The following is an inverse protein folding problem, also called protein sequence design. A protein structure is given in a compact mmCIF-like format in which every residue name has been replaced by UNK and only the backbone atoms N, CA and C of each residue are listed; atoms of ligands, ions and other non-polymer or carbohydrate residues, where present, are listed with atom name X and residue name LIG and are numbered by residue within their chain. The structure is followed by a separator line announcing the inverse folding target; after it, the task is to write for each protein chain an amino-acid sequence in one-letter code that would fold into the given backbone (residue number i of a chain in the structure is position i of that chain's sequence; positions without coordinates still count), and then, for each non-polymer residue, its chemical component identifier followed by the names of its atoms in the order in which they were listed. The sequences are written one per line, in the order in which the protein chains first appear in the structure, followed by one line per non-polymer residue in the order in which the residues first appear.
data_IF_375286681707
#
_entry.id   IF_375286681707
#
_cell.length_a   1.000
_cell.length_b   1.000
_cell.length_c   1.000
_cell.angle_alpha   90.00
_cell.angle_beta   90.00
_cell.angle_gamma   90.00
#
_symmetry.space_group_name_H-M   'P 1'
#
loop_
_entity.id
_entity.type
_entity.pdbx_description
1 polymer ?
#
# COMPACT_ATOMS: atom_id res chain seq x y z
N UNK A 1 4.39 -41.09 -27.32
CA UNK A 1 5.51 -39.11 -27.49
C UNK A 1 5.16 -38.69 -26.15
N UNK A 2 6.48 -38.00 -25.73
CA UNK A 2 6.69 -37.73 -24.49
C UNK A 2 5.61 -36.71 -23.33
N UNK A 3 5.24 -37.15 -22.20
CA UNK A 3 4.53 -36.16 -21.71
C UNK A 3 5.04 -34.94 -21.47
N UNK A 4 5.15 -33.50 -20.98
CA UNK A 4 5.07 -32.96 -19.78
C UNK A 4 3.99 -32.18 -19.07
N UNK A 5 4.10 -32.49 -17.81
CA UNK A 5 3.69 -32.00 -16.68
C UNK A 5 4.14 -30.68 -16.35
N UNK A 6 3.51 -29.46 -16.44
CA UNK A 6 4.43 -28.28 -15.73
C UNK A 6 3.92 -28.34 -14.34
N UNK A 7 4.51 -28.71 -13.47
CA UNK A 7 4.74 -28.45 -11.97
C UNK A 7 5.05 -26.48 -11.62
N UNK A 8 4.58 -26.16 -10.88
CA UNK A 8 5.22 -24.60 -10.69
C UNK A 8 4.79 -24.87 -9.15
N UNK A 9 5.73 -25.13 -8.45
CA UNK A 9 5.67 -24.90 -6.75
C UNK A 9 5.87 -23.53 -6.16
N UNK A 10 5.05 -23.33 -4.94
CA UNK A 10 4.50 -22.85 -3.59
C UNK A 10 6.10 -22.16 -2.98
N UNK A 11 6.15 -21.21 -2.64
CA UNK A 11 7.15 -20.77 -2.02
C UNK A 11 6.86 -19.54 -1.15
N UNK A 12 6.27 -19.99 0.02
CA UNK A 12 5.77 -19.25 1.03
C UNK A 12 7.30 -18.78 1.57
N UNK A 13 7.14 -17.04 1.85
CA UNK A 13 8.25 -16.67 2.64
C UNK A 13 7.80 -16.33 3.82
N UNK A 14 7.54 -17.39 5.13
CA UNK A 14 7.02 -16.92 6.60
C UNK A 14 8.10 -16.01 7.29
N UNK A 15 8.20 -14.99 7.67
CA UNK A 15 8.52 -14.23 8.57
C UNK A 15 7.91 -14.15 10.10
N UNK A 16 9.07 -15.68 10.58
CA UNK A 16 9.04 -15.37 12.58
C UNK A 16 9.34 -14.68 12.71
N UNK A 17 8.90 -13.45 13.64
CA UNK A 17 9.53 -12.44 14.43
C UNK A 17 9.29 -13.61 15.57
N UNK A 18 10.63 -14.16 16.18
CA UNK A 18 11.17 -14.48 17.38
C UNK A 18 11.22 -13.53 18.50
N UNK A 19 10.68 -12.69 19.33
CA UNK A 19 10.74 -12.04 20.52
C UNK A 19 10.90 -13.09 21.63
N UNK A 20 12.59 -12.14 21.85
CA UNK A 20 13.00 -12.83 23.13
C UNK A 20 12.59 -12.40 24.34
N UNK A 21 11.87 -12.70 25.60
CA UNK A 21 11.78 -12.03 26.89
C UNK A 21 12.63 -12.49 27.45
N UNK A 22 13.90 -12.21 28.26
CA UNK A 22 14.50 -12.23 29.71
C UNK A 22 13.52 -12.51 30.60
N UNK A 23 14.03 -14.03 31.42
CA UNK A 23 13.34 -14.08 32.20
C UNK A 23 13.64 -14.25 33.63
N UNK A 24 13.20 -13.44 34.83
CA UNK A 24 13.88 -13.04 36.12
C UNK A 24 13.64 -14.03 37.35
N UNK A 25 14.50 -14.41 37.44
CA UNK A 25 13.85 -15.23 38.59
C UNK A 25 13.79 -14.55 39.95
N UNK A 26 12.41 -14.26 40.33
CA UNK A 26 12.56 -13.96 41.97
C UNK A 26 12.62 -15.21 42.82
N UNK A 27 13.54 -14.88 44.02
CA UNK A 27 14.07 -15.34 44.69
C UNK A 27 13.59 -15.72 46.20
N UNK A 28 13.38 -17.39 46.68
CA UNK A 28 13.02 -17.56 47.48
C UNK A 28 12.95 -16.76 48.97
N UNK A 29 12.27 -16.54 49.74
CA UNK A 29 12.20 -15.96 51.21
C UNK A 29 11.89 -17.44 52.36
N UNK A 30 12.64 -17.57 53.09
CA UNK A 30 12.52 -18.18 54.26
C UNK A 30 11.27 -17.91 54.88
N UNK A 31 11.22 -19.64 55.74
CA UNK A 31 10.74 -19.60 57.02
C UNK A 31 11.38 -18.85 57.99
N UNK A 32 10.86 -18.62 59.29
CA UNK A 32 10.82 -20.14 60.52
C UNK A 32 10.10 -20.67 61.20
N UNK A 33 10.34 -21.75 61.58
CA UNK A 33 9.60 -22.02 62.20
C UNK A 33 9.63 -22.05 64.03
N UNK A 34 8.50 -21.69 64.24
CA UNK A 34 8.91 -21.40 66.11
C UNK A 34 7.11 -21.56 66.55
N UNK A 35 6.43 -22.19 67.68
CA UNK A 35 6.97 -23.39 67.74
C UNK A 35 6.27 -23.99 69.17
N UNK A 36 6.24 -25.71 69.42
CA UNK A 36 5.21 -26.33 69.62
C UNK A 36 5.28 -25.98 71.05
N UNK A 37 4.35 -25.72 72.05
CA UNK A 37 3.87 -25.61 73.11
C UNK A 37 2.84 -26.69 73.53
N UNK A 38 2.84 -27.70 74.55
CA UNK A 38 2.31 -28.59 74.50
C UNK A 38 1.54 -28.40 75.75
N UNK A 39 0.35 -28.57 76.50
CA UNK A 39 -0.19 -28.41 77.68
C UNK A 39 -1.64 -29.15 77.79
N UNK A 40 -1.43 -30.05 78.66
CA UNK A 40 -2.41 -30.90 78.85
C UNK A 40 -3.06 -30.48 80.44
N UNK A 41 -4.97 -30.61 79.95
CA UNK A 41 -5.66 -31.05 81.20
C UNK A 41 -7.14 -30.95 80.79
N UNK A 42 -7.54 -31.89 80.68
CA UNK A 42 -8.43 -32.57 81.56
C UNK A 42 -9.72 -32.47 82.46
N UNK A 43 -10.90 -33.06 82.40
CA UNK A 43 -11.79 -32.69 82.29
C UNK A 43 -13.35 -32.00 81.37
N UNK A 44 -13.94 -32.93 80.57
CA UNK A 44 -14.96 -33.68 81.55
C UNK A 44 -16.35 -32.75 81.48
N UNK A 45 -17.35 -33.41 80.58
CA UNK A 45 -18.75 -32.74 81.44
C UNK A 45 -19.47 -31.78 80.04
N UNK A 46 -20.48 -32.17 80.06
CA UNK A 46 -22.02 -31.51 79.39
C UNK A 46 -22.06 -31.16 78.16
N UNK A 47 -23.29 -31.69 77.37
CA UNK A 47 -24.11 -31.48 76.31
C UNK A 47 -24.40 -29.27 75.92
N UNK A 48 -23.82 -29.34 75.04
CA UNK A 48 -24.14 -28.36 74.14
C UNK A 48 -24.59 -28.34 73.24
N UNK A 49 -25.63 -27.60 72.60
CA UNK A 49 -26.54 -28.41 71.35
C UNK A 49 -25.39 -27.82 69.90
N UNK A 50 -25.07 -28.66 69.26
CA UNK A 50 -24.06 -27.85 68.31
C UNK A 50 -24.90 -26.67 67.57
N UNK A 51 -24.07 -26.09 67.28
CA UNK A 51 -24.20 -24.96 66.17
C UNK A 51 -24.63 -25.48 65.00
N UNK A 52 -25.47 -25.07 64.05
CA UNK A 52 -25.76 -25.86 62.73
C UNK A 52 -24.12 -25.64 62.29
N UNK A 53 -23.76 -26.77 60.97
CA UNK A 53 -23.02 -26.84 60.64
C UNK A 53 -23.21 -25.23 59.46
N UNK A 54 -21.33 -24.92 59.65
CA UNK A 54 -21.41 -23.47 58.67
C UNK A 54 -22.04 -24.47 57.44
N UNK A 55 -22.89 -23.49 56.89
CA UNK A 55 -23.32 -23.36 55.48
C UNK A 55 -22.35 -23.61 54.23
N UNK A 56 -22.11 -24.69 53.84
CA UNK A 56 -21.11 -24.41 52.72
C UNK A 56 -21.58 -23.38 51.08
N UNK A 57 -21.86 -21.95 51.75
CA UNK A 57 -22.03 -21.57 50.44
C UNK A 57 -21.15 -21.47 49.57
N UNK A 58 -21.28 -22.54 48.80
CA UNK A 58 -20.20 -23.10 48.21
C UNK A 58 -19.33 -23.11 47.87
N UNK A 59 -18.03 -23.80 47.55
CA UNK A 59 -16.89 -24.20 46.30
C UNK A 59 -17.68 -24.09 45.56
N UNK A 60 -18.45 -24.72 44.92
CA UNK A 60 -19.45 -24.46 44.06
C UNK A 60 -20.30 -22.99 43.94
N UNK A 61 -20.46 -22.09 44.37
CA UNK A 61 -21.05 -21.22 44.16
C UNK A 61 -20.10 -19.66 43.55
N UNK A 62 -18.73 -19.85 44.41
CA UNK A 62 -17.49 -19.54 44.12
C UNK A 62 -16.76 -19.42 42.87
N UNK A 63 -16.87 -20.95 42.49
CA UNK A 63 -16.40 -21.77 40.91
C UNK A 63 -17.43 -21.12 40.37
N UNK A 64 -19.12 -21.07 39.97
CA UNK A 64 -20.06 -20.50 39.39
C UNK A 64 -20.00 -19.50 39.11
N UNK A 65 -19.67 -18.42 40.59
CA UNK A 65 -19.25 -17.22 39.70
C UNK A 65 -18.72 -16.40 39.22
N UNK A 66 -16.78 -17.25 39.34
CA UNK A 66 -15.93 -16.96 38.49
C UNK A 66 -15.86 -17.94 37.15
N UNK A 67 -16.75 -18.75 36.77
CA UNK A 67 -17.01 -18.99 35.56
C UNK A 67 -17.97 -17.81 34.85
N UNK A 68 -18.87 -17.27 35.49
CA UNK A 68 -19.74 -16.24 34.72
C UNK A 68 -19.28 -15.28 34.66
N UNK A 69 -18.15 -14.62 35.66
CA UNK A 69 -17.08 -13.64 35.28
C UNK A 69 -16.40 -13.64 34.14
N UNK A 70 -15.81 -15.13 33.90
CA UNK A 70 -14.92 -15.19 32.71
C UNK A 70 -15.89 -15.12 31.31
N UNK A 71 -17.07 -15.88 31.12
CA UNK A 71 -17.77 -15.71 30.36
C UNK A 71 -18.30 -14.77 29.64
N UNK A 72 -18.59 -13.32 30.81
CA UNK A 72 -18.97 -12.00 30.40
C UNK A 72 -17.67 -11.81 30.05
N UNK A 73 -16.73 -11.50 30.04
CA UNK A 73 -15.31 -11.31 30.02
C UNK A 73 -15.04 -11.68 28.12
N UNK A 74 -15.06 -12.94 28.47
CA UNK A 74 -15.05 -13.56 27.06
C UNK A 74 -16.19 -12.84 25.95
N UNK A 75 -17.40 -12.58 26.01
CA UNK A 75 -18.60 -12.19 25.46
C UNK A 75 -18.20 -10.47 25.49
N UNK A 76 -17.29 -9.83 25.82
CA UNK A 76 -17.47 -8.45 26.17
C UNK A 76 -16.07 -8.36 25.23
N UNK A 77 -15.23 -9.02 25.04
CA UNK A 77 -13.69 -9.19 24.04
C UNK A 77 -14.55 -9.38 23.06
N UNK A 78 -15.10 -10.61 22.77
CA UNK A 78 -15.37 -10.89 21.16
C UNK A 78 -16.11 -9.43 20.72
N UNK A 79 -17.38 -9.12 21.53
CA UNK A 79 -17.68 -7.94 20.98
C UNK A 79 -16.80 -7.05 20.43
N UNK A 80 -15.72 -6.35 21.11
CA UNK A 80 -14.95 -5.05 21.04
C UNK A 80 -14.17 -5.68 20.05
N UNK A 81 -13.55 -7.00 19.51
CA UNK A 81 -12.93 -7.35 18.43
C UNK A 81 -14.09 -7.23 17.44
N UNK A 82 -15.22 -8.05 17.18
CA UNK A 82 -16.22 -8.06 16.07
C UNK A 82 -16.34 -6.34 15.78
N UNK A 83 -16.75 -5.35 16.51
CA UNK A 83 -16.44 -3.80 16.35
C UNK A 83 -15.23 -3.32 15.67
N UNK A 84 -13.99 -3.92 16.23
CA UNK A 84 -12.52 -3.85 15.46
C UNK A 84 -12.62 -4.39 14.53
N UNK A 85 -13.20 -5.66 13.73
CA UNK A 85 -13.13 -6.21 12.39
C UNK A 85 -13.85 -5.25 11.55
N UNK A 86 -14.60 -5.16 12.03
CA UNK A 86 -16.02 -3.77 11.49
C UNK A 86 -15.96 -2.72 11.30
N UNK A 87 -14.67 -1.93 11.94
CA UNK A 87 -13.87 -0.78 11.60
C UNK A 87 -13.45 -0.73 10.34
N UNK A 88 -11.92 -2.39 11.00
CA UNK A 88 -11.16 -2.66 9.65
C UNK A 88 -11.74 -2.27 8.44
N UNK A 89 -12.84 -3.40 8.51
CA UNK A 89 -13.23 -4.08 7.29
C UNK A 89 -14.08 -2.22 5.80
N UNK A 90 -14.53 -1.72 7.22
CA UNK A 90 -14.79 -0.12 6.21
C UNK A 90 -13.49 0.73 6.43
N UNK A 91 -12.49 0.58 7.10
CA UNK A 91 -11.35 1.22 6.66
C UNK A 91 -11.02 0.74 4.61
N UNK A 92 -10.75 -0.56 4.88
CA UNK A 92 -10.17 -1.43 3.85
C UNK A 92 -10.88 -1.30 2.60
N UNK A 93 -12.24 -0.99 3.07
CA UNK A 93 -12.90 -0.26 1.68
C UNK A 93 -12.85 1.00 1.03
N UNK A 94 -13.06 1.56 1.86
CA UNK A 94 -12.54 3.24 1.54
C UNK A 94 -11.50 3.11 0.75
N UNK A 95 -10.29 2.46 1.33
CA UNK A 95 -9.02 2.71 0.80
C UNK A 95 -9.31 2.20 -0.39
N UNK A 96 -9.88 0.49 -0.70
CA UNK A 96 -10.13 0.25 -2.23
C UNK A 96 -10.50 1.05 -3.10
N UNK A 97 -12.15 1.97 -2.67
CA UNK A 97 -12.91 2.54 -3.23
C UNK A 97 -11.79 4.14 -3.75
N UNK A 98 -10.86 4.67 -2.95
CA UNK A 98 -10.42 5.74 -3.06
C UNK A 98 -9.38 5.39 -4.48
N UNK A 99 -8.84 3.88 -4.46
CA UNK A 99 -7.75 3.63 -5.12
C UNK A 99 -8.36 3.57 -6.40
N UNK A 100 -9.26 2.70 -6.69
CA UNK A 100 -10.11 2.74 -8.02
C UNK A 100 -10.70 3.54 -8.26
N UNK A 101 -11.50 4.95 -7.95
CA UNK A 101 -11.40 6.58 -7.92
C UNK A 101 -10.05 7.12 -8.78
N UNK A 102 -8.67 6.89 -8.18
CA UNK A 102 -7.70 7.41 -8.14
C UNK A 102 -7.24 6.61 -10.10
N UNK A 103 -6.98 5.41 -10.13
CA UNK A 103 -6.73 4.37 -10.95
C UNK A 103 -8.11 5.16 -12.17
N UNK A 104 -8.99 5.21 -11.86
CA UNK A 104 -9.88 5.99 -13.26
C UNK A 104 -9.74 7.20 -13.54
N UNK A 105 -8.97 7.76 -12.61
CA UNK A 105 -8.84 9.40 -12.43
C UNK A 105 -7.37 9.43 -13.42
N UNK A 106 -6.34 8.72 -13.53
CA UNK A 106 -5.03 8.53 -13.82
C UNK A 106 -5.40 8.08 -15.84
N UNK A 107 -5.96 7.06 -16.06
CA UNK A 107 -6.91 6.78 -17.10
C UNK A 107 -7.39 7.82 -17.92
N UNK A 108 -8.32 8.48 -17.31
CA UNK A 108 -9.08 9.70 -17.96
C UNK A 108 -7.97 10.57 -18.65
N UNK A 109 -7.53 10.60 -17.58
CA UNK A 109 -5.99 11.77 -17.76
C UNK A 109 -5.22 11.45 -19.06
N UNK A 110 -4.69 9.73 -19.32
CA UNK A 110 -3.88 9.40 -20.11
C UNK A 110 -4.60 9.26 -21.58
N UNK A 111 -6.19 9.31 -21.55
CA UNK A 111 -6.64 9.19 -23.03
C UNK A 111 -7.04 10.78 -23.28
N UNK A 112 -7.08 11.34 -22.75
CA UNK A 112 -6.86 12.78 -22.90
C UNK A 112 -5.80 13.34 -23.17
N UNK A 113 -4.58 12.93 -22.82
CA UNK A 113 -3.51 13.41 -23.21
C UNK A 113 -3.09 12.31 -24.62
N UNK A 114 -3.21 10.75 -24.95
CA UNK A 114 -3.46 10.23 -26.01
C UNK A 114 -4.17 10.70 -27.10
N UNK A 115 -5.96 11.34 -26.94
CA UNK A 115 -6.12 12.02 -27.73
C UNK A 115 -5.65 13.12 -28.35
N UNK A 116 -5.28 14.11 -27.37
CA UNK A 116 -4.67 15.44 -27.94
C UNK A 116 -3.80 15.33 -28.53
N UNK A 117 -2.46 13.84 -28.51
CA UNK A 117 -1.40 13.87 -29.39
C UNK A 117 -1.74 12.76 -30.20
N UNK A 118 -2.81 11.82 -30.86
CA UNK A 118 -2.71 11.46 -32.10
C UNK A 118 -3.95 13.00 -32.33
N UNK A 119 -4.41 13.59 -32.57
CA UNK A 119 -5.05 14.41 -32.94
C UNK A 119 -4.14 15.70 -33.34
N UNK A 120 -3.31 15.50 -32.76
CA UNK A 120 -1.74 16.62 -33.37
C UNK A 120 -0.97 15.61 -34.39
N UNK A 121 -0.78 14.32 -34.59
CA UNK A 121 -0.17 13.23 -35.26
C UNK A 121 -1.20 13.36 -36.76
N UNK A 122 -2.85 13.18 -36.33
CA UNK A 122 -3.28 12.76 -37.67
C UNK A 122 -3.26 14.68 -38.28
N UNK A 123 -2.75 15.42 -38.37
CA UNK A 123 -2.23 16.58 -39.36
C UNK A 123 -1.16 16.72 -39.77
N UNK A 124 -0.07 15.89 -39.51
CA UNK A 124 0.93 15.86 -40.36
C UNK A 124 0.78 15.17 -40.96
N UNK A 125 1.49 15.32 -42.47
CA UNK A 125 1.95 14.37 -43.44
C UNK A 125 3.02 13.29 -43.34
N UNK A 126 3.22 12.21 -44.16
CA UNK A 126 4.01 11.35 -44.04
C UNK A 126 5.26 11.80 -44.81
N UNK A 127 5.52 12.75 -45.05
CA UNK A 127 6.99 13.39 -45.17
C UNK A 127 7.30 14.59 -44.03
N UNK A 128 6.51 15.01 -43.28
CA UNK A 128 6.60 15.80 -42.28
C UNK A 128 7.05 14.83 -40.75
N UNK A 129 6.75 13.65 -40.66
CA UNK A 129 7.84 12.61 -40.08
C UNK A 129 8.96 12.78 -40.12
N UNK A 130 9.99 13.06 -38.65
CA UNK A 130 11.08 12.48 -38.95
C UNK A 130 11.82 11.46 -39.41
N UNK A 131 12.37 11.21 -40.50
CA UNK A 131 13.38 10.41 -41.14
C UNK A 131 14.54 9.69 -40.12
N UNK A 132 14.72 8.42 -40.65
CA UNK A 132 16.17 8.25 -39.97
C UNK A 132 17.23 8.92 -40.17
N UNK A 133 17.56 9.31 -41.46
CA UNK A 133 18.58 9.82 -41.87
C UNK A 133 18.23 11.46 -41.72
N UNK A 134 17.31 11.74 -41.15
CA UNK A 134 17.29 13.49 -40.51
C UNK A 134 17.30 14.16 -41.95
N UNK A 135 17.00 13.53 -43.22
CA UNK A 135 16.84 14.06 -44.54
C UNK A 135 15.73 15.46 -44.61
N UNK A 136 14.71 15.25 -43.97
CA UNK A 136 13.35 16.23 -43.64
C UNK A 136 13.38 17.07 -42.37
N UNK A 137 14.86 17.17 -41.20
CA UNK A 137 14.58 17.68 -40.04
C UNK A 137 14.20 19.03 -40.19
N UNK A 138 14.36 19.91 -41.32
CA UNK A 138 13.67 21.43 -41.31
C UNK A 138 12.18 21.28 -41.74
N UNK A 139 11.72 20.64 -42.12
CA UNK A 139 10.21 20.38 -42.43
C UNK A 139 9.35 19.63 -41.22
N UNK A 140 10.18 18.80 -40.73
CA UNK A 140 9.55 18.36 -39.27
C UNK A 140 8.98 19.00 -38.45
N UNK A 141 10.37 19.72 -38.12
CA UNK A 141 10.51 21.42 -37.07
C UNK A 141 9.43 22.26 -37.31
N UNK A 142 9.13 22.81 -38.51
CA UNK A 142 8.31 23.95 -39.27
C UNK A 142 7.09 23.02 -39.12
N UNK A 143 6.64 21.72 -39.35
CA UNK A 143 5.25 21.20 -38.99
C UNK A 143 5.19 21.33 -37.18
N UNK A 144 6.17 20.80 -36.91
CA UNK A 144 5.80 20.91 -35.09
C UNK A 144 5.20 22.26 -34.51
N UNK A 145 5.93 23.09 -34.94
CA UNK A 145 6.11 24.50 -34.70
C UNK A 145 4.59 25.18 -35.03
N UNK A 146 4.46 24.51 -37.05
CA UNK A 146 2.66 25.14 -36.87
C UNK A 146 1.82 24.46 -36.13
N UNK A 147 1.67 22.92 -35.80
CA UNK A 147 1.18 21.94 -35.21
C UNK A 147 0.72 22.72 -33.57
N UNK A 148 1.81 23.51 -32.84
CA UNK A 148 1.97 23.75 -31.77
C UNK A 148 1.30 25.10 -31.65
N UNK A 149 1.67 26.14 -32.52
CA UNK A 149 0.81 27.34 -32.71
C UNK A 149 -0.91 27.10 -33.18
N UNK A 150 -1.38 26.20 -34.10
CA UNK A 150 -2.27 25.67 -34.32
C UNK A 150 -3.21 25.44 -32.74
N UNK A 151 -2.98 24.57 -32.34
CA UNK A 151 -3.58 24.15 -30.93
C UNK A 151 -3.34 24.44 -29.74
N UNK A 152 -2.06 24.74 -29.23
CA UNK A 152 -1.65 25.78 -28.01
C UNK A 152 -1.50 27.15 -28.19
N UNK A 153 -1.49 27.74 -28.98
CA UNK A 153 -1.15 29.27 -29.33
C UNK A 153 -0.11 29.78 -29.14
N UNK A 154 1.13 28.54 -28.99
CA UNK A 154 2.09 29.14 -28.25
C UNK A 154 3.34 27.93 -29.41
N UNK A 155 4.37 28.78 -30.58
CA UNK A 155 5.02 27.99 -31.29
C UNK A 155 6.20 27.60 -30.69
N UNK A 156 6.56 27.84 -29.32
CA UNK A 156 7.89 27.71 -28.74
C UNK A 156 6.91 26.34 -27.55
N UNK A 157 5.81 25.78 -27.90
CA UNK A 157 5.50 24.86 -27.42
C UNK A 157 6.63 23.59 -26.80
N UNK A 158 7.51 23.22 -27.49
CA UNK A 158 8.39 22.37 -27.45
C UNK A 158 9.53 22.86 -26.80
N UNK A 159 9.86 23.80 -26.88
CA UNK A 159 11.16 24.80 -26.69
C UNK A 159 11.14 25.81 -25.37
N UNK A 160 10.10 25.57 -24.73
CA UNK A 160 9.96 26.50 -23.26
C UNK A 160 11.47 26.78 -22.35
N UNK A 161 11.59 28.67 -22.87
CA UNK A 161 12.88 28.96 -22.03
C UNK A 161 13.00 28.85 -20.65
N UNK A 162 13.77 28.66 -20.16
CA UNK A 162 15.15 27.53 -18.96
C UNK A 162 13.94 28.00 -18.10
N UNK A 163 13.41 29.38 -17.88
CA UNK A 163 12.83 30.16 -16.55
C UNK A 163 11.20 29.50 -16.08
N UNK A 164 10.66 28.94 -17.09
CA UNK A 164 9.37 28.23 -17.73
C UNK A 164 9.44 27.27 -17.04
N UNK A 165 8.44 26.98 -15.68
CA UNK A 165 7.94 25.91 -15.23
C UNK A 165 6.66 25.17 -16.17
N UNK A 166 6.97 24.24 -16.28
CA UNK A 166 6.40 23.25 -17.45
C UNK A 166 5.06 22.77 -16.49
N UNK A 167 4.27 22.56 -16.89
CA UNK A 167 3.03 21.70 -16.83
C UNK A 167 3.37 20.46 -16.80
N UNK A 168 3.44 19.44 -16.00
CA UNK A 168 3.62 17.73 -16.08
C UNK A 168 2.80 17.38 -16.86
N UNK A 169 1.31 17.95 -17.02
CA UNK A 169 0.91 17.80 -18.25
C UNK A 169 0.76 18.15 -19.96
N UNK A 170 1.10 19.54 -20.01
CA UNK A 170 1.39 19.69 -20.94
C UNK A 170 2.54 19.10 -21.42
N UNK A 171 3.72 18.78 -20.56
CA UNK A 171 5.16 17.74 -20.78
C UNK A 171 4.50 16.53 -21.22
N UNK A 172 4.24 15.77 -20.79
CA UNK A 172 3.43 14.70 -21.17
C UNK A 172 2.94 14.78 -22.76
N UNK A 173 2.36 15.60 -23.12
CA UNK A 173 1.66 15.97 -23.96
C UNK A 173 2.70 16.43 -25.03
N UNK A 174 4.08 16.90 -24.83
CA UNK A 174 4.86 17.67 -25.93
C UNK A 174 5.72 16.59 -26.29
N UNK A 175 5.92 15.42 -24.97
CA UNK A 175 6.64 13.99 -25.51
C UNK A 175 5.86 13.25 -26.30
N UNK A 176 4.76 13.36 -25.95
CA UNK A 176 3.98 12.34 -26.64
C UNK A 176 4.01 12.80 -28.33
N UNK A 177 3.97 14.20 -28.49
CA UNK A 177 3.82 14.57 -29.83
C UNK A 177 5.27 14.36 -30.49
N UNK A 178 6.15 15.02 -30.16
CA UNK A 178 7.67 14.28 -30.28
C UNK A 178 8.17 13.00 -31.09
N UNK A 179 7.34 11.91 -29.74
CA UNK A 179 7.88 10.40 -30.09
C UNK A 179 7.20 10.20 -30.94
N UNK A 180 5.79 10.52 -31.50
CA UNK A 180 4.74 10.24 -32.05
C UNK A 180 5.29 10.30 -34.06
N UNK A 181 6.14 11.83 -33.81
CA UNK A 181 6.28 12.47 -35.01
C UNK A 181 7.63 11.81 -35.67
N UNK A 182 8.46 11.25 -35.04
CA UNK A 182 9.50 10.73 -35.30
C UNK A 182 9.72 9.30 -35.97
N UNK A 183 10.22 8.44 -37.15
CA UNK A 183 10.23 6.97 -37.32
C UNK A 183 10.54 6.02 -35.89
N UNK A 184 10.25 4.80 -36.00
CA UNK A 184 10.60 4.17 -35.31
C UNK A 184 11.75 3.88 -34.97
N UNK A 185 12.48 3.67 -35.82
CA UNK A 185 14.01 3.51 -35.74
C UNK A 185 14.88 4.73 -34.82
N UNK A 186 14.27 5.80 -34.45
CA UNK A 186 14.79 6.84 -33.31
C UNK A 186 14.31 6.39 -32.28
N UNK A 187 13.06 5.88 -31.92
CA UNK A 187 12.19 5.92 -30.83
C UNK A 187 13.33 5.95 -29.82
N UNK A 188 13.87 4.52 -29.52
CA UNK A 188 14.60 4.42 -28.30
C UNK A 188 15.84 5.00 -27.97
N UNK A 189 16.01 5.40 -28.89
CA UNK A 189 17.33 6.95 -28.82
C UNK A 189 16.48 8.03 -27.90
N UNK A 190 15.50 8.24 -28.06
CA UNK A 190 14.95 9.27 -27.39
C UNK A 190 14.03 8.94 -25.68
N UNK A 191 14.33 7.74 -25.33
CA UNK A 191 13.53 7.20 -24.04
C UNK A 191 14.25 7.93 -23.15
N UNK A 192 15.54 8.12 -22.82
CA UNK A 192 16.88 8.56 -21.86
C UNK A 192 16.77 9.83 -21.63
N UNK A 193 15.97 10.49 -22.19
CA UNK A 193 15.87 12.26 -22.42
C UNK A 193 14.59 12.44 -20.88
N UNK A 194 14.96 13.52 -19.58
CA UNK A 194 14.43 14.20 -18.97
C UNK A 194 13.07 14.88 -19.54
N UNK A 195 12.84 15.49 -20.76
CA UNK A 195 11.61 16.54 -21.09
C UNK A 195 11.80 16.67 -22.23
N UNK A 196 10.75 16.91 -22.98
CA UNK A 196 10.50 17.55 -24.38
C UNK A 196 11.47 18.02 -25.26
N UNK A 197 11.98 18.99 -24.27
CA UNK A 197 13.26 19.85 -24.83
C UNK A 197 14.52 19.75 -25.02
N UNK A 198 14.80 18.53 -24.27
CA UNK A 198 16.00 17.94 -24.21
C UNK A 198 15.90 17.10 -25.64
N UNK A 199 14.66 16.31 -25.73
CA UNK A 199 14.28 15.36 -26.97
C UNK A 199 14.08 16.35 -28.40
N UNK A 200 13.89 17.44 -28.53
CA UNK A 200 14.00 18.71 -29.51
C UNK A 200 15.05 19.05 -30.12
N UNK A 201 15.73 19.41 -28.81
CA UNK A 201 17.01 20.16 -29.00
C UNK A 201 18.32 18.83 -29.66
N UNK A 202 17.70 17.36 -28.66
CA UNK A 202 18.83 16.52 -29.02
C UNK A 202 18.47 16.08 -30.62
N UNK A 203 17.20 15.83 -31.16
CA UNK A 203 17.07 15.91 -32.69
C UNK A 203 17.26 17.03 -33.60
N UNK A 204 17.47 18.04 -33.48
CA UNK A 204 17.99 19.04 -34.07
C UNK A 204 19.57 19.49 -33.84
N UNK A 205 20.17 18.82 -33.13
CA UNK A 205 21.38 18.60 -32.88
C UNK A 205 22.14 17.43 -33.70
N UNK A 206 21.36 16.03 -33.99
CA UNK A 206 22.05 15.07 -34.40
C UNK A 206 21.82 14.57 -36.21
N UNK A 207 20.97 15.96 -37.04
CA UNK A 207 20.78 15.92 -38.14
C UNK A 207 21.09 17.72 -38.58
#
# INVERSE_FOLDING_TARGET
MKAHRISAATKEKGRTYQTTYPRKPLSNLDSPAVSLVRRRKTGAEQNAPQPPPPQQLGQSDITSLVEEMRFRRELDSARLEEDRARQEEDRARRLAEENITHWRQELDEQAKISSIVNSAINKLDTEDILKPDGSNVRRWEDALRLTAFERFHDQHFFTPGEDKVVDPYYEAIARGIIHSSVHADLSYDLVDYDNSAAVYEHLLSKF
#
